data_IF_129193354687
#
_entry.id   IF_129193354687
#
_cell.length_a   1.000
_cell.length_b   1.000
_cell.length_c   1.000
_cell.angle_alpha   90.00
_cell.angle_beta   90.00
_cell.angle_gamma   90.00
#
_symmetry.space_group_name_H-M   'P 1'
#
loop_
_entity.id
_entity.type
_entity.pdbx_description
1 polymer ?
#
# COMPACT_ATOMS: atom_id res chain seq x y z
N UNK A 1 47.45 -32.93 10.13
CA UNK A 1 47.54 -33.19 8.22
C UNK A 1 45.28 -32.20 8.93
N UNK A 2 45.59 -31.11 8.69
CA UNK A 2 43.85 -30.49 8.70
C UNK A 2 43.97 -29.91 7.28
N UNK A 3 43.70 -30.14 6.35
CA UNK A 3 43.08 -29.46 5.30
C UNK A 3 42.30 -28.32 5.04
N UNK A 4 43.01 -26.98 4.50
CA UNK A 4 42.13 -26.33 4.28
C UNK A 4 40.93 -25.80 3.29
N UNK A 5 40.11 -26.61 3.47
CA UNK A 5 39.28 -26.18 2.04
C UNK A 5 38.29 -25.08 2.60
N UNK A 6 38.74 -23.94 2.94
CA UNK A 6 38.06 -22.72 1.99
C UNK A 6 37.92 -22.28 0.75
N UNK A 7 36.51 -23.28 0.91
CA UNK A 7 35.92 -22.79 -0.33
C UNK A 7 35.87 -21.15 -0.71
N UNK A 8 36.79 -20.51 -1.56
CA UNK A 8 35.82 -19.46 -1.61
C UNK A 8 35.09 -19.44 -2.41
N UNK A 9 33.77 -19.34 -1.48
CA UNK A 9 32.66 -18.74 -1.79
C UNK A 9 32.57 -17.17 -2.14
N UNK A 10 32.75 -17.23 -4.15
CA UNK A 10 32.61 -15.98 -4.97
C UNK A 10 31.67 -15.41 -4.13
N UNK A 11 31.20 -14.20 -2.97
CA UNK A 11 30.03 -13.81 -2.79
C UNK A 11 29.42 -13.47 -3.93
N UNK A 12 28.58 -13.66 -4.42
CA UNK A 12 27.84 -13.06 -5.42
C UNK A 12 26.86 -12.58 -4.38
N UNK A 13 26.84 -10.89 -4.53
CA UNK A 13 25.85 -10.07 -3.61
C UNK A 13 24.72 -10.38 -3.96
N UNK A 14 23.99 -11.37 -3.03
CA UNK A 14 22.61 -11.78 -3.18
C UNK A 14 21.20 -10.48 -3.68
N UNK A 15 20.32 -10.73 -4.93
CA UNK A 15 19.42 -9.65 -5.00
C UNK A 15 18.44 -9.68 -3.99
N UNK A 16 17.80 -8.86 -3.52
CA UNK A 16 16.68 -8.55 -2.73
C UNK A 16 15.76 -9.27 -2.40
N UNK A 17 15.18 -9.72 -3.79
CA UNK A 17 14.42 -11.28 -3.62
C UNK A 17 14.91 -12.27 -3.28
N UNK A 18 16.11 -12.42 -3.57
CA UNK A 18 17.16 -14.00 -3.15
C UNK A 18 17.54 -13.76 -1.63
N UNK A 19 17.30 -12.57 -0.89
CA UNK A 19 17.52 -12.20 0.65
C UNK A 19 16.36 -12.31 1.01
N UNK A 20 15.24 -12.55 0.15
CA UNK A 20 14.17 -12.39 0.82
C UNK A 20 13.28 -13.56 1.05
N UNK A 21 13.36 -14.64 -0.15
CA UNK A 21 13.70 -15.71 -0.12
C UNK A 21 14.44 -16.75 0.84
N UNK A 22 15.11 -15.93 0.95
CA UNK A 22 16.41 -16.61 2.28
C UNK A 22 15.88 -17.01 3.53
N UNK A 23 15.20 -15.81 3.96
CA UNK A 23 14.92 -15.32 5.15
C UNK A 23 13.14 -15.67 5.30
N UNK A 24 12.70 -16.31 4.00
CA UNK A 24 11.02 -16.35 4.08
C UNK A 24 11.03 -17.58 3.53
N UNK A 25 12.03 -19.04 3.65
CA UNK A 25 11.79 -20.13 3.66
C UNK A 25 11.20 -20.92 1.80
N UNK A 26 11.82 -19.43 1.11
CA UNK A 26 11.88 -19.65 -0.01
C UNK A 26 10.21 -19.01 -1.20
N UNK A 27 9.32 -18.44 -0.25
CA UNK A 27 8.04 -18.44 -1.04
C UNK A 27 8.07 -16.84 -1.06
N UNK A 28 8.72 -15.97 -0.85
CA UNK A 28 8.57 -14.09 -0.63
C UNK A 28 8.59 -14.35 -2.34
N UNK A 29 9.20 -14.30 -3.24
CA UNK A 29 8.87 -13.77 -4.69
C UNK A 29 7.39 -14.30 -5.18
N UNK A 30 7.13 -15.72 -4.57
CA UNK A 30 5.41 -16.52 -5.41
C UNK A 30 4.85 -15.42 -4.39
N UNK A 31 4.78 -15.24 -3.19
CA UNK A 31 3.36 -14.80 -2.19
C UNK A 31 3.50 -13.14 -2.83
N UNK A 32 4.81 -12.47 -2.98
CA UNK A 32 4.23 -10.86 -3.55
C UNK A 32 3.62 -11.35 -4.89
N UNK A 33 4.47 -11.89 -5.74
CA UNK A 33 4.02 -11.87 -6.93
C UNK A 33 2.20 -12.31 -7.23
N UNK A 34 1.39 -13.41 -6.41
CA UNK A 34 0.25 -13.24 -6.33
C UNK A 34 -0.49 -12.69 -5.66
N UNK A 35 0.16 -12.06 -4.18
CA UNK A 35 -0.76 -10.80 -3.60
C UNK A 35 -0.67 -9.70 -4.36
N UNK A 36 0.27 -9.49 -5.25
CA UNK A 36 -0.04 -8.17 -6.25
C UNK A 36 -0.70 -8.33 -7.38
N UNK A 37 -0.74 -9.38 -7.70
CA UNK A 37 -1.91 -9.67 -8.73
C UNK A 37 -2.97 -9.39 -8.65
N UNK A 38 -3.65 -9.96 -7.36
CA UNK A 38 -4.89 -10.32 -7.21
C UNK A 38 -5.46 -8.65 -6.58
N UNK A 39 -4.59 -7.83 -6.18
CA UNK A 39 -4.63 -6.54 -5.69
C UNK A 39 -5.00 -5.26 -6.67
N UNK A 40 -3.98 -5.67 -7.79
CA UNK A 40 -4.56 -4.51 -9.21
C UNK A 40 -5.41 -5.55 -10.09
N UNK A 41 -5.93 -6.97 -9.84
CA UNK A 41 -6.78 -7.89 -10.81
C UNK A 41 -5.87 -7.56 -11.92
N UNK A 42 -4.56 -8.18 -11.54
CA UNK A 42 -3.78 -8.44 -13.66
C UNK A 42 -4.05 -9.60 -13.54
N UNK A 43 -3.78 -10.02 -15.10
CA UNK A 43 -4.14 -10.76 -16.13
C UNK A 43 -2.89 -11.92 -15.35
N UNK A 44 -2.75 -13.12 -15.83
CA UNK A 44 -2.10 -13.97 -15.60
C UNK A 44 -0.55 -14.35 -16.26
N UNK A 45 -0.79 -13.60 -17.54
CA UNK A 45 0.49 -13.19 -18.77
C UNK A 45 1.12 -11.77 -18.07
N UNK A 46 0.62 -11.51 -17.08
CA UNK A 46 1.68 -9.66 -16.95
C UNK A 46 2.63 -10.41 -15.58
N UNK A 47 3.81 -9.65 -16.04
CA UNK A 47 4.57 -9.51 -14.89
C UNK A 47 4.18 -8.74 -13.50
N UNK A 48 4.05 -9.78 -12.82
CA UNK A 48 3.74 -9.30 -11.06
C UNK A 48 4.80 -9.42 -10.50
N UNK A 49 6.16 -9.55 -10.23
CA UNK A 49 6.90 -9.15 -9.64
C UNK A 49 7.89 -7.91 -9.61
N UNK A 50 7.79 -7.22 -8.97
CA UNK A 50 8.54 -5.99 -9.25
C UNK A 50 10.41 -6.20 -9.23
N UNK A 51 10.73 -5.80 -10.30
CA UNK A 51 11.93 -5.56 -10.81
C UNK A 51 13.14 -5.17 -9.64
N UNK A 52 14.18 -5.33 -8.66
CA UNK A 52 14.55 -4.95 -7.74
C UNK A 52 16.14 -4.75 -8.48
N UNK A 53 16.98 -3.71 -7.89
CA UNK A 53 18.18 -3.86 -8.73
C UNK A 53 18.95 -4.43 -7.65
N UNK A 54 20.05 -4.89 -8.28
CA UNK A 54 21.73 -5.36 -7.65
C UNK A 54 23.22 -4.06 -7.65
N UNK A 55 22.27 -2.93 -7.35
CA UNK A 55 23.93 -1.98 -7.52
C UNK A 55 24.50 -1.89 -6.44
N UNK A 56 24.10 -2.62 -5.21
CA UNK A 56 25.25 -2.55 -4.02
C UNK A 56 24.77 -1.93 -2.62
N UNK A 57 23.98 -1.25 -3.10
CA UNK A 57 23.22 -0.13 -2.09
C UNK A 57 22.64 -0.81 -0.95
N UNK A 58 22.12 -0.15 0.02
CA UNK A 58 20.97 -1.29 1.16
C UNK A 58 19.80 -0.71 1.44
N UNK A 59 19.27 -2.02 1.40
CA UNK A 59 17.91 -1.93 1.72
C UNK A 59 17.75 -1.62 3.78
N UNK A 60 16.59 -1.21 3.98
CA UNK A 60 15.61 -1.49 4.98
C UNK A 60 15.65 -2.50 5.96
N UNK A 61 15.81 -2.53 7.39
CA UNK A 61 15.42 -4.12 7.85
C UNK A 61 14.79 -3.86 9.14
N UNK A 62 14.38 -5.10 9.66
CA UNK A 62 13.45 -4.73 11.32
C UNK A 62 13.10 -3.54 11.73
N UNK A 63 12.21 -2.82 10.98
CA UNK A 63 11.40 -1.51 10.73
C UNK A 63 12.34 -0.16 11.52
N UNK A 64 13.20 -0.29 10.65
CA UNK A 64 14.31 1.07 11.00
C UNK A 64 14.09 1.93 9.95
N UNK A 65 13.06 2.18 9.61
CA UNK A 65 12.74 3.65 8.84
C UNK A 65 12.15 4.27 9.21
N UNK A 66 12.01 5.73 8.47
CA UNK A 66 11.08 6.78 9.16
C UNK A 66 10.62 7.59 7.53
N UNK A 67 9.56 7.87 7.81
CA UNK A 67 8.76 8.74 6.60
C UNK A 67 7.77 9.76 7.10
N UNK A 68 8.04 11.24 5.89
CA UNK A 68 7.16 11.85 6.20
C UNK A 68 5.55 11.53 6.02
N UNK A 69 4.77 12.04 6.52
CA UNK A 69 3.32 11.90 6.67
C UNK A 69 2.58 11.55 5.76
N UNK A 70 2.77 11.98 4.47
CA UNK A 70 1.91 12.03 3.02
C UNK A 70 2.84 10.41 2.67
N UNK A 71 3.68 10.55 2.69
CA UNK A 71 4.23 9.04 2.08
C UNK A 71 4.19 7.80 3.27
N UNK A 72 4.21 8.06 4.28
CA UNK A 72 3.44 7.03 5.62
C UNK A 72 1.81 6.40 5.32
N UNK A 73 0.94 7.82 5.13
CA UNK A 73 -0.74 7.58 4.43
C UNK A 73 -0.54 6.58 2.73
N UNK A 74 -0.24 6.77 2.43
CA UNK A 74 0.44 5.58 0.71
C UNK A 74 0.56 5.02 1.09
N UNK A 75 1.63 4.56 2.01
CA UNK A 75 2.62 3.39 2.38
C UNK A 75 1.42 2.73 2.98
N UNK A 76 0.83 2.96 3.88
CA UNK A 76 -0.58 2.34 5.00
C UNK A 76 -1.43 1.63 3.64
N UNK A 77 -1.64 2.64 2.99
CA UNK A 77 -3.01 2.53 2.21
C UNK A 77 -2.85 1.27 1.02
N UNK A 78 -1.05 0.92 0.78
CA UNK A 78 -0.64 -0.17 0.11
C UNK A 78 -0.35 -1.15 0.34
N UNK A 79 -0.22 -1.29 2.10
CA UNK A 79 0.15 -2.52 2.68
C UNK A 79 -0.94 -2.78 3.00
N UNK A 80 -2.28 -1.86 3.19
CA UNK A 80 -3.60 -2.81 3.74
C UNK A 80 -4.07 -3.61 2.85
N UNK A 81 -3.98 -3.03 1.58
CA UNK A 81 -4.86 -3.91 0.46
C UNK A 81 -3.86 -4.83 -0.18
N UNK A 82 -2.90 -4.55 0.10
CA UNK A 82 -1.70 -6.17 -0.52
C UNK A 82 -2.21 -6.77 0.61
N UNK A 83 -1.99 -6.37 1.90
CA UNK A 83 -1.93 -7.66 2.90
C UNK A 83 -3.25 -8.32 2.79
N UNK A 84 -4.59 -7.44 2.90
CA UNK A 84 -5.30 -8.20 2.49
C UNK A 84 -5.69 -8.90 1.30
N UNK A 85 -5.15 -8.62 -0.23
CA UNK A 85 -4.83 -9.70 -0.89
C UNK A 85 -3.89 -10.87 -0.81
N UNK A 86 -2.71 -10.38 -0.04
CA UNK A 86 -1.81 -11.95 0.45
C UNK A 86 -2.57 -12.83 1.08
N UNK A 87 -3.64 -12.63 2.12
CA UNK A 87 -4.54 -13.66 2.85
C UNK A 87 -5.67 -14.40 2.03
N UNK A 88 -5.97 -13.71 1.05
CA UNK A 88 -6.64 -13.93 0.01
C UNK A 88 -5.80 -15.03 -1.27
N UNK A 89 -5.39 -14.66 -1.01
CA UNK A 89 -4.25 -15.39 -2.18
C UNK A 89 -3.68 -16.99 -1.48
N UNK A 90 -3.80 -16.92 -0.20
CA UNK A 90 -3.46 -18.07 1.03
C UNK A 90 -4.64 -18.67 1.44
N UNK A 91 -5.90 -18.49 1.17
CA UNK A 91 -7.34 -19.08 1.08
C UNK A 91 -7.60 -19.97 0.34
N UNK A 92 -7.22 -19.44 -1.02
CA UNK A 92 -7.20 -20.12 -2.13
C UNK A 92 -6.32 -21.69 -2.25
N UNK A 93 -5.44 -21.92 -1.29
CA UNK A 93 -4.55 -22.66 -1.01
C UNK A 93 -4.50 -23.26 0.65
N UNK A 94 -5.74 -24.06 0.78
CA UNK A 94 -5.90 -24.62 2.04
C UNK A 94 -4.54 -25.31 2.89
N UNK A 95 -3.36 -25.71 1.75
CA UNK A 95 -2.15 -26.14 3.14
C UNK A 95 -1.58 -24.77 3.69
N UNK A 96 -1.88 -24.00 3.50
CA UNK A 96 -1.69 -22.38 3.55
C UNK A 96 -2.13 -21.82 5.09
N UNK A 97 -3.23 -21.83 5.03
CA UNK A 97 -4.57 -21.57 6.12
C UNK A 97 -3.96 -20.73 7.48
N UNK A 98 -3.22 -21.24 7.84
CA UNK A 98 -2.43 -20.73 9.22
C UNK A 98 -1.21 -20.42 9.62
N UNK A 99 -0.19 -20.05 8.47
CA UNK A 99 1.27 -19.94 8.72
C UNK A 99 1.44 -18.51 7.78
N UNK A 100 2.12 -17.72 8.39
CA UNK A 100 2.92 -16.48 7.53
C UNK A 100 3.65 -17.09 6.78
N UNK A 101 3.33 -16.76 5.80
CA UNK A 101 4.52 -17.53 4.17
C UNK A 101 5.82 -16.80 3.95
N UNK A 102 5.77 -15.41 4.37
CA UNK A 102 7.27 -14.60 5.31
C UNK A 102 7.86 -15.23 6.12
N UNK A 103 7.21 -16.26 6.99
CA UNK A 103 7.87 -16.23 8.29
C UNK A 103 8.59 -17.51 8.26
N UNK A 104 9.87 -17.66 8.54
CA UNK A 104 10.39 -18.92 8.86
C UNK A 104 10.30 -19.79 10.43
N UNK A 105 10.88 -18.87 11.05
CA UNK A 105 10.82 -19.11 12.41
C UNK A 105 9.19 -19.42 13.50
N UNK A 106 8.89 -19.59 14.21
CA UNK A 106 8.03 -19.58 15.34
C UNK A 106 7.11 -18.59 15.70
N UNK A 107 8.59 -17.95 15.98
CA UNK A 107 8.36 -16.19 16.27
C UNK A 107 7.87 -14.91 15.43
N UNK A 108 8.73 -15.82 14.21
CA UNK A 108 8.32 -14.89 13.04
C UNK A 108 6.99 -14.94 12.47
N UNK A 109 6.30 -16.05 12.66
CA UNK A 109 4.86 -16.90 12.08
C UNK A 109 3.85 -16.26 13.03
N UNK A 110 4.06 -15.65 13.93
CA UNK A 110 3.30 -14.96 14.99
C UNK A 110 3.21 -13.37 15.11
N UNK A 111 4.06 -13.34 14.18
CA UNK A 111 4.39 -11.52 13.97
C UNK A 111 4.63 -11.22 12.81
N UNK A 112 3.83 -12.17 11.98
CA UNK A 112 3.85 -12.03 10.02
C UNK A 112 3.65 -10.74 9.61
N UNK A 113 2.89 -9.34 10.57
CA UNK A 113 3.32 -8.43 9.66
C UNK A 113 4.59 -7.78 10.19
N UNK A 114 5.30 -7.90 10.71
CA UNK A 114 6.99 -7.40 10.77
C UNK A 114 7.39 -7.27 9.70
N UNK A 115 7.45 -8.81 9.23
CA UNK A 115 7.90 -9.31 7.69
C UNK A 115 7.65 -8.57 6.57
N UNK A 116 6.09 -8.93 6.60
CA UNK A 116 5.39 -8.32 5.66
C UNK A 116 5.43 -6.44 5.17
N UNK A 117 5.89 -6.04 6.62
CA UNK A 117 5.87 -4.69 6.09
C UNK A 117 7.50 -4.14 6.27
N UNK A 118 8.46 -4.76 6.25
CA UNK A 118 9.82 -5.08 6.09
C UNK A 118 9.81 -5.02 4.38
N UNK A 119 9.27 -6.03 3.66
CA UNK A 119 9.41 -6.22 2.65
C UNK A 119 8.95 -5.05 1.68
N UNK A 120 7.60 -4.70 2.08
CA UNK A 120 6.58 -3.64 1.18
C UNK A 120 7.32 -2.53 1.70
N UNK A 121 7.86 -2.09 2.51
CA UNK A 121 8.59 -0.64 2.78
C UNK A 121 9.56 -0.64 1.60
N UNK A 122 10.50 -1.59 1.43
CA UNK A 122 11.72 -1.48 0.91
C UNK A 122 11.26 -1.25 -1.26
N UNK A 123 10.15 -2.38 -1.71
CA UNK A 123 9.38 -2.74 -2.94
C UNK A 123 8.96 -1.05 -3.14
N UNK A 124 7.87 -0.61 -1.96
CA UNK A 124 7.15 0.60 -2.20
C UNK A 124 7.88 2.17 -2.03
N UNK A 125 8.75 2.01 -1.21
CA UNK A 125 9.81 3.05 -1.32
C UNK A 125 10.79 2.97 -2.84
N UNK A 126 11.02 2.10 -3.56
CA UNK A 126 11.98 2.01 -4.63
C UNK A 126 10.68 2.55 -5.86
N UNK A 127 9.68 2.02 -6.22
CA UNK A 127 8.78 1.97 -7.50
C UNK A 127 8.01 2.98 -7.04
N UNK A 128 8.01 3.75 -6.05
CA UNK A 128 7.17 5.13 -6.04
C UNK A 128 7.82 6.24 -6.31
N UNK A 129 9.38 6.06 -6.83
CA UNK A 129 10.24 6.70 -6.51
C UNK A 129 10.45 8.09 -5.54
N UNK A 130 10.53 7.63 -4.48
CA UNK A 130 10.77 8.22 -3.01
C UNK A 130 12.62 7.83 -3.01
N UNK A 131 13.16 9.22 -2.77
CA UNK A 131 14.59 9.49 -1.95
C UNK A 131 14.55 8.80 -0.65
N UNK A 132 15.19 7.63 -0.72
CA UNK A 132 15.83 6.40 0.06
C UNK A 132 17.40 7.30 0.05
N UNK A 133 17.46 7.12 2.00
CA UNK A 133 18.64 7.91 2.89
C UNK A 133 18.87 6.93 3.70
N UNK A 134 20.23 6.32 3.72
CA UNK A 134 21.04 5.75 5.24
C UNK A 134 21.13 6.35 5.70
N UNK A 135 20.92 6.09 7.08
CA UNK A 135 21.58 7.48 8.39
C UNK A 135 22.27 6.18 9.10
N UNK A 136 23.53 6.73 9.18
CA UNK A 136 24.85 5.70 9.99
C UNK A 136 24.23 6.23 11.71
N UNK A 137 23.87 5.17 12.11
CA UNK A 137 23.39 5.48 13.90
C UNK A 137 24.67 5.71 14.75
N UNK A 138 26.13 5.36 14.02
CA UNK A 138 27.12 6.09 14.75
C UNK A 138 27.31 7.33 14.61
N UNK A 139 27.76 7.71 13.50
CA UNK A 139 28.32 8.98 12.57
C UNK A 139 27.23 10.32 12.75
N UNK A 140 26.11 9.43 12.23
CA UNK A 140 25.01 10.34 11.68
C UNK A 140 24.63 11.01 9.98
N UNK A 141 26.41 10.39 9.38
CA UNK A 141 26.09 10.47 8.12
C UNK A 141 24.78 9.75 7.45
N UNK A 142 24.57 10.60 6.23
CA UNK A 142 23.58 10.12 5.00
C UNK A 142 23.82 10.31 4.05
N UNK A 143 23.37 8.76 3.44
CA UNK A 143 23.76 8.63 2.27
C UNK A 143 22.88 8.17 1.07
N UNK A 144 23.02 8.60 0.61
CA UNK A 144 21.40 8.05 -0.91
C UNK A 144 21.79 7.04 -1.30
N UNK A 145 20.96 6.12 -0.96
CA UNK A 145 20.70 4.34 -1.78
C UNK A 145 19.53 4.47 -2.15
N UNK A 146 20.08 3.83 -3.87
CA UNK A 146 19.15 3.72 -4.68
C UNK A 146 19.04 4.88 -5.56
N UNK A 147 19.33 5.86 -6.02
CA UNK A 147 19.62 7.11 -6.26
C UNK A 147 18.52 7.05 -7.40
N UNK A 148 17.71 7.91 -7.13
CA UNK A 148 16.06 7.89 -8.16
C UNK A 148 16.54 8.08 -9.61
N UNK A 149 17.46 9.03 -10.02
CA UNK A 149 18.50 8.91 -11.29
C UNK A 149 18.48 7.72 -12.09
N UNK A 150 19.33 6.40 -11.08
CA UNK A 150 19.34 5.39 -11.23
C UNK A 150 18.22 4.10 -11.70
N UNK A 151 17.24 4.68 -11.39
CA UNK A 151 15.90 3.95 -11.12
C UNK A 151 15.01 4.01 -12.52
N UNK A 152 15.08 5.61 -13.58
CA UNK A 152 14.41 5.82 -13.87
C UNK A 152 14.34 4.74 -15.46
N UNK A 153 12.96 4.35 -16.24
CA UNK A 153 12.56 3.46 -16.08
C UNK A 153 12.78 2.01 -15.87
N UNK A 154 12.77 1.63 -14.53
CA UNK A 154 13.06 0.44 -13.49
C UNK A 154 11.82 0.58 -12.82
N UNK A 155 11.14 1.69 -12.73
CA UNK A 155 10.39 1.68 -11.57
C UNK A 155 8.86 1.50 -11.67
N UNK A 156 8.00 1.10 -10.81
CA UNK A 156 6.99 0.64 -11.26
C UNK A 156 5.66 1.99 -10.96
N UNK A 157 5.90 3.31 -11.10
CA UNK A 157 5.42 4.38 -10.32
C UNK A 157 3.97 4.26 -10.87
N UNK A 158 3.63 3.97 -12.02
CA UNK A 158 2.40 3.80 -12.16
C UNK A 158 1.17 3.38 -11.86
N UNK A 159 2.19 2.36 -10.67
CA UNK A 159 0.62 1.33 -9.79
C UNK A 159 1.04 1.96 -8.22
N UNK A 160 2.29 2.56 -7.86
CA UNK A 160 2.17 3.05 -6.61
C UNK A 160 1.77 4.53 -6.56
N UNK A 161 1.12 4.50 -7.56
CA UNK A 161 0.47 6.47 -7.63
C UNK A 161 -0.27 6.97 -6.68
N UNK A 162 -0.31 7.40 -6.09
CA UNK A 162 -0.82 8.22 -4.85
C UNK A 162 -2.71 8.60 -5.46
N UNK A 163 -2.84 8.68 -6.53
CA UNK A 163 -4.51 9.01 -6.30
C UNK A 163 -5.24 7.32 -6.95
N UNK A 164 -4.42 6.57 -7.66
CA UNK A 164 -4.09 5.37 -7.76
C UNK A 164 -5.17 4.85 -6.46
N UNK A 165 -4.14 4.50 -5.31
CA UNK A 165 -4.09 3.97 -4.54
C UNK A 165 -5.09 4.31 -3.52
N UNK A 166 -5.41 5.58 -3.56
CA UNK A 166 -6.37 6.62 -2.99
C UNK A 166 -7.71 5.82 -3.39
N UNK A 167 -7.66 5.70 -4.53
CA UNK A 167 -8.95 5.67 -5.44
C UNK A 167 -9.32 3.87 -4.79
N UNK A 168 -8.28 3.26 -5.40
CA UNK A 168 -8.78 1.84 -4.73
C UNK A 168 -8.94 1.47 -3.47
N UNK A 169 -8.03 2.34 -2.67
CA UNK A 169 -8.32 2.33 -0.71
C UNK A 169 -9.83 2.58 -1.08
N UNK A 170 -10.52 3.49 -1.58
CA UNK A 170 -12.04 3.86 -1.25
C UNK A 170 -12.61 2.64 -1.98
N UNK A 171 -12.79 2.30 -3.16
CA UNK A 171 -13.32 0.95 -3.49
C UNK A 171 -13.30 -0.22 -2.65
N UNK A 172 -12.44 -0.63 -2.25
CA UNK A 172 -11.97 -1.36 -1.11
C UNK A 172 -12.90 -1.35 0.53
N UNK A 173 -13.12 0.30 0.62
CA UNK A 173 -13.78 0.08 1.88
C UNK A 173 -15.27 0.28 1.32
N UNK A 174 -15.66 0.86 0.17
CA UNK A 174 -17.17 0.73 -0.01
C UNK A 174 -17.31 -0.73 -0.38
N UNK A 175 -16.82 -1.93 -0.86
CA UNK A 175 -16.60 -2.71 -0.93
C UNK A 175 -17.06 -3.65 0.37
N UNK A 176 -16.48 -3.52 1.53
CA UNK A 176 -16.13 -3.53 2.72
C UNK A 176 -17.64 -3.83 3.35
N UNK A 177 -18.04 -2.72 3.33
CA UNK A 177 -19.39 -1.97 3.80
C UNK A 177 -20.39 -2.71 3.25
N UNK A 178 -20.65 -3.46 2.10
CA UNK A 178 -21.74 -3.73 0.88
C UNK A 178 -21.75 -5.50 1.58
N UNK A 179 -22.89 -5.92 2.75
CA UNK A 179 -22.69 -7.54 3.25
C UNK A 179 -23.05 -7.81 1.90
N UNK A 180 -22.60 -7.82 1.27
CA UNK A 180 -23.24 -8.61 -0.54
C UNK A 180 -21.96 -9.71 -1.06
N UNK A 181 -20.79 -9.81 -0.02
CA UNK A 181 -19.91 -10.94 -0.33
C UNK A 181 -20.08 -12.49 -0.28
N UNK A 182 -20.09 -13.17 -1.35
CA UNK A 182 -20.14 -14.46 -0.87
C UNK A 182 -19.31 -14.97 0.09
N UNK A 183 -18.28 -14.60 0.47
CA UNK A 183 -17.59 -15.32 1.42
C UNK A 183 -17.57 -14.54 2.86
N UNK A 184 -18.87 -14.69 3.41
CA UNK A 184 -19.10 -14.18 4.61
C UNK A 184 -19.98 -15.23 5.34
N UNK A 185 -20.28 -16.64 4.58
CA UNK A 185 -20.67 -17.48 4.85
C UNK A 185 -19.81 -18.52 5.26
N UNK A 186 -19.69 -18.69 6.87
CA UNK A 186 -18.65 -19.84 7.16
C UNK A 186 -17.92 -20.02 7.57
N UNK A 187 -17.30 -19.16 8.67
CA UNK A 187 -15.92 -18.83 9.51
C UNK A 187 -14.90 -18.04 9.07
N UNK A 188 -15.67 -16.51 9.61
CA UNK A 188 -14.76 -15.34 9.66
C UNK A 188 -13.91 -14.83 8.83
N UNK A 189 -15.05 -14.26 8.18
CA UNK A 189 -13.70 -12.74 6.90
C UNK A 189 -12.79 -12.55 7.99
N UNK A 190 -11.39 -12.54 7.73
CA UNK A 190 -10.59 -11.69 8.14
C UNK A 190 -10.16 -10.69 6.71
N UNK A 191 -11.19 -9.37 6.95
CA UNK A 191 -10.65 -8.14 6.02
C UNK A 191 -10.08 -7.49 7.12
N UNK A 192 -8.99 -6.53 6.41
CA UNK A 192 -8.04 -6.21 6.98
C UNK A 192 -8.84 -4.56 7.37
N UNK A 193 -9.93 -4.61 6.56
CA UNK A 193 -10.92 -3.02 6.39
C UNK A 193 -11.74 -3.41 7.79
N UNK A 194 -11.90 -2.36 8.66
CA UNK A 194 -12.79 -2.15 9.62
C UNK A 194 -13.85 -1.86 8.61
N UNK A 195 -15.40 -2.11 9.05
CA UNK A 195 -16.91 -2.08 9.12
C UNK A 195 -17.25 -0.93 8.60
N UNK A 196 -16.41 0.06 9.40
CA UNK A 196 -15.85 1.79 9.29
C UNK A 196 -14.68 1.62 8.64
N UNK A 197 -14.63 1.88 7.27
CA UNK A 197 -13.65 2.57 6.13
C UNK A 197 -12.82 3.35 6.47
N UNK A 198 -12.90 4.39 7.63
CA UNK A 198 -12.14 4.98 8.34
C UNK A 198 -11.61 4.43 9.58
N UNK A 199 -10.35 5.42 9.45
CA UNK A 199 -9.90 5.30 10.89
C UNK A 199 -10.50 6.10 11.93
N UNK A 200 -12.24 5.67 12.42
CA UNK A 200 -12.99 6.49 13.03
C UNK A 200 -12.64 7.16 13.88
N UNK A 201 -12.29 8.62 13.54
CA UNK A 201 -11.69 9.82 14.42
C UNK A 201 -13.28 10.47 15.20
N UNK A 202 -13.87 10.19 16.25
CA UNK A 202 -15.10 11.30 16.09
C UNK A 202 -15.17 12.32 15.68
N UNK A 203 -13.49 12.80 16.60
CA UNK A 203 -13.51 14.91 16.30
C UNK A 203 -13.48 15.16 14.83
N UNK A 204 -13.03 14.24 13.58
CA UNK A 204 -12.91 14.75 12.42
C UNK A 204 -14.29 14.19 11.78
N UNK A 205 -15.14 12.83 12.04
CA UNK A 205 -16.01 13.06 11.63
C UNK A 205 -17.45 14.09 11.88
N UNK A 206 -17.45 14.19 13.40
CA UNK A 206 -18.33 15.54 13.52
C UNK A 206 -18.01 16.60 13.06
N UNK A 207 -16.67 17.15 12.74
CA UNK A 207 -16.34 18.09 11.91
C UNK A 207 -16.86 18.45 10.49
N UNK A 208 -16.88 17.21 9.71
CA UNK A 208 -16.97 17.27 8.21
C UNK A 208 -18.49 16.88 8.15
N UNK A 209 -19.24 16.24 9.06
CA UNK A 209 -20.54 15.95 9.00
C UNK A 209 -20.98 17.80 9.86
N UNK A 210 -21.09 18.11 10.55
CA UNK A 210 -20.84 19.44 10.56
C UNK A 210 -20.93 20.77 9.37
N UNK A 211 -19.63 20.61 8.82
CA UNK A 211 -19.68 21.04 7.35
C UNK A 211 -20.11 20.94 6.14
N UNK A 212 -20.80 19.75 5.92
CA UNK A 212 -21.69 19.14 5.09
C UNK A 212 -22.58 19.40 5.50
N UNK A 213 -23.66 19.56 6.15
CA UNK A 213 -24.87 20.35 6.57
C UNK A 213 -24.87 21.82 6.44
N UNK A 214 -23.73 22.44 7.08
CA UNK A 214 -23.47 23.62 6.66
C UNK A 214 -23.90 24.56 5.30
N UNK A 215 -22.50 23.66 4.49
CA UNK A 215 -22.91 23.82 2.83
C UNK A 215 -24.65 23.86 2.42
N UNK A 216 -25.13 22.67 2.89
CA UNK A 216 -26.66 21.84 2.76
C UNK A 216 -27.20 23.00 3.05
N UNK A 217 -27.38 23.61 4.46
CA UNK A 217 -28.39 24.96 4.72
C UNK A 217 -28.05 25.92 3.75
N UNK A 218 -26.54 26.44 3.59
CA UNK A 218 -25.79 27.79 2.60
C UNK A 218 -26.44 27.66 1.21
N UNK A 219 -26.77 26.00 0.48
CA UNK A 219 -27.20 26.37 -1.10
C UNK A 219 -28.59 26.58 -1.18
N UNK A 220 -29.53 25.97 0.13
CA UNK A 220 -30.76 25.75 0.52
C UNK A 220 -31.38 27.28 0.60
N UNK A 221 -30.62 27.90 1.01
CA UNK A 221 -30.92 29.49 1.56
C UNK A 221 -30.91 30.62 0.55
N UNK A 222 -29.31 29.62 -0.43
CA UNK A 222 -29.24 30.86 -2.02
C UNK A 222 -29.97 30.75 -3.13
N UNK A 223 -30.76 28.92 -2.91
CA UNK A 223 -31.86 28.77 -4.03
C UNK A 223 -32.83 29.15 -3.64
N UNK A 224 -33.44 29.63 -2.08
CA UNK A 224 -34.42 29.83 -1.97
C UNK A 224 -34.86 31.98 -2.22
N UNK A 225 -33.17 32.43 -1.53
CA UNK A 225 -32.77 33.87 -2.29
C UNK A 225 -33.33 34.04 -3.84
N UNK A 226 -32.84 32.96 -4.85
CA UNK A 226 -32.65 33.32 -6.27
C UNK A 226 -34.61 32.82 -6.72
N UNK A 227 -35.42 31.92 -6.37
CA UNK A 227 -36.54 31.94 -6.46
C UNK A 227 -37.54 32.98 -5.99
N UNK A 228 -37.23 33.86 -4.77
CA UNK A 228 -38.16 34.97 -4.44
C UNK A 228 -37.01 36.10 -5.33
N UNK A 229 -36.37 36.05 -5.56
CA UNK A 229 -36.16 37.23 -6.80
C UNK A 229 -36.60 37.27 -7.86
N UNK A 230 -36.15 36.12 -8.72
CA UNK A 230 -37.55 35.50 -9.82
C UNK A 230 -38.77 35.62 -9.74
N UNK A 231 -39.67 35.32 -8.75
CA UNK A 231 -41.01 35.82 -8.64
C UNK A 231 -40.98 37.40 -8.45
N UNK A 232 -40.17 38.48 -7.63
CA UNK A 232 -40.23 39.74 -7.72
C UNK A 232 -40.09 40.39 -8.78
N UNK A 233 -38.84 40.42 -9.41
CA UNK A 233 -38.49 40.89 -10.34
C UNK A 233 -38.47 40.35 -11.95
N UNK A 234 -39.05 39.25 -11.94
CA UNK A 234 -39.04 38.37 -13.46
C UNK A 234 -37.96 37.88 -13.69
N UNK A 235 -37.53 37.13 -14.79
CA UNK A 235 -36.19 36.70 -15.33
C UNK A 235 -35.83 37.24 -16.02
N UNK A 236 -34.85 37.89 -15.39
CA UNK A 236 -33.89 38.56 -15.96
C UNK A 236 -32.74 37.61 -17.16
N UNK A 237 -33.50 37.69 -18.62
CA UNK A 237 -32.47 37.41 -19.63
C UNK A 237 -31.38 38.37 -19.87
N UNK A 238 -30.67 38.02 -20.01
CA UNK A 238 -29.49 38.59 -20.93
C UNK A 238 -29.40 38.34 -21.91
N UNK A 239 -29.58 39.96 -22.83
CA UNK A 239 -29.73 39.67 -24.62
C UNK A 239 -28.44 38.95 -25.09
N UNK A 240 -28.36 37.90 -26.07
CA UNK A 240 -27.70 37.21 -26.66
C UNK A 240 -27.18 38.12 -28.02
N UNK A 241 -26.12 38.89 -27.24
CA UNK A 241 -25.73 40.35 -28.52
C UNK A 241 -25.54 41.17 -27.60
N UNK A 242 -24.00 41.53 -27.25
CA UNK A 242 -23.35 42.67 -26.23
C UNK A 242 -22.26 42.11 -26.21
#
# INVERSE_FOLDING_TARGET
>A
MANTYLLEVKHKNPDFWSICDLLSAGHCRTAFAEAFRLMYALPSNMATLPPMPRDGDQWSTLHSWAMPTRSFLEFVMFSRMFTSSLLDSQRLNPENYSRCLLGSSKIEKRQCYCRILEVLVNVWAYHSARKMVYIDPISGLLEEQHPIQKRIGSMWVTHFNSTLLKEMDEDWAEEAGDDDHPLSSSRGSMWLWPLTGEVYCNLIFDKEHAEKERARMEKSSRDKEKLLKRQKHGYKQRPLGG
#
